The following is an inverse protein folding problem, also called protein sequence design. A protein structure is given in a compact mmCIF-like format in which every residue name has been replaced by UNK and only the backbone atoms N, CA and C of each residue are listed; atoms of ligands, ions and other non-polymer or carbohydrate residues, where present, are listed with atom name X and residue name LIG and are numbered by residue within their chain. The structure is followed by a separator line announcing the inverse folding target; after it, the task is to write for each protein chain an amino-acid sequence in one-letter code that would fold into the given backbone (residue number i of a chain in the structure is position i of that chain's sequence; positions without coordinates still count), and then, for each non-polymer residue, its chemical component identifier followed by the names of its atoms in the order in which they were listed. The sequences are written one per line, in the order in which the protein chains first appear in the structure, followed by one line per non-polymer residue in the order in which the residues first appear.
data_IF_423956511551
#
_entry.id   IF_423956511551
#
_cell.length_a   1.000
_cell.length_b   1.000
_cell.length_c   1.000
_cell.angle_alpha   90.00
_cell.angle_beta   90.00
_cell.angle_gamma   90.00
#
_symmetry.space_group_name_H-M   'P 1'
#
loop_
_entity.id
_entity.type
_entity.pdbx_description
1 polymer ?
#
# COMPACT_ATOMS: atom_id res chain seq x y z
N UNK A 1 5.83 -24.97 2.57
CA UNK A 1 6.83 -25.81 2.83
C UNK A 1 7.70 -26.21 1.79
N UNK A 2 6.32 -26.87 0.74
CA UNK A 2 7.07 -27.34 -0.51
C UNK A 2 7.46 -26.38 -1.35
N UNK A 3 6.80 -24.54 -1.89
CA UNK A 3 7.88 -24.05 -2.50
C UNK A 3 8.99 -23.49 -1.82
N UNK A 4 9.47 -23.30 -0.67
CA UNK A 4 10.55 -22.44 -0.07
C UNK A 4 11.47 -23.73 -0.20
N UNK A 5 11.31 -24.45 -0.18
CA UNK A 5 12.20 -25.86 -1.10
C UNK A 5 12.92 -25.58 -1.97
N UNK A 6 11.89 -25.85 -3.24
CA UNK A 6 12.52 -25.48 -4.66
C UNK A 6 13.30 -23.81 -4.47
N UNK A 7 12.83 -22.89 -3.84
CA UNK A 7 13.84 -21.59 -4.02
C UNK A 7 15.11 -22.11 -3.84
N UNK A 8 15.11 -23.11 -2.27
CA UNK A 8 16.37 -23.14 -1.74
C UNK A 8 17.22 -24.04 -2.72
N UNK A 9 16.41 -24.61 -3.21
CA UNK A 9 17.19 -25.77 -4.24
C UNK A 9 17.80 -24.82 -5.15
N UNK A 10 17.41 -24.27 -5.97
CA UNK A 10 17.65 -23.25 -7.23
C UNK A 10 18.89 -22.42 -6.89
N UNK A 11 18.44 -21.81 -5.33
CA UNK A 11 19.41 -20.76 -5.15
C UNK A 11 20.63 -21.82 -4.92
N UNK A 12 20.78 -22.59 -3.92
CA UNK A 12 21.72 -23.31 -3.45
C UNK A 12 22.90 -23.85 -4.70
N UNK A 13 21.79 -24.02 -5.80
CA UNK A 13 22.85 -24.14 -7.28
C UNK A 13 23.46 -23.31 -8.00
N UNK A 14 23.41 -22.07 -7.39
CA UNK A 14 24.28 -20.61 -7.70
C UNK A 14 24.77 -20.29 -6.84
N UNK A 15 25.13 -21.15 -5.29
CA UNK A 15 25.82 -20.21 -4.15
C UNK A 15 25.36 -19.04 -3.01
N UNK A 16 23.93 -19.17 -3.77
CA UNK A 16 23.08 -18.21 -2.94
C UNK A 16 22.33 -18.51 -2.15
N UNK A 17 21.88 -18.35 -0.96
CA UNK A 17 21.59 -18.33 0.34
C UNK A 17 20.18 -17.77 0.35
N UNK A 18 18.94 -18.10 1.26
CA UNK A 18 17.61 -17.48 1.14
C UNK A 18 17.08 -17.44 2.64
N UNK A 19 16.76 -17.09 3.11
CA UNK A 19 16.00 -17.32 4.51
C UNK A 19 14.72 -16.52 4.73
N UNK A 20 13.52 -17.39 4.99
CA UNK A 20 12.11 -17.19 4.69
C UNK A 20 11.37 -16.50 5.54
N UNK A 21 11.32 -15.21 5.54
CA UNK A 21 10.55 -14.45 6.39
C UNK A 21 9.24 -13.87 6.61
N UNK A 22 8.42 -14.58 7.47
CA UNK A 22 7.25 -14.46 7.71
C UNK A 22 6.58 -13.22 8.59
N UNK A 23 5.89 -12.10 7.87
CA UNK A 23 5.51 -10.92 8.22
C UNK A 23 3.83 -10.75 8.52
N UNK A 24 3.37 -10.10 9.91
CA UNK A 24 1.87 -10.05 10.12
C UNK A 24 1.60 -8.51 9.66
N UNK A 25 0.47 -8.01 9.56
CA UNK A 25 -0.06 -6.83 9.23
C UNK A 25 0.82 -6.03 10.56
N UNK A 26 0.57 -6.45 11.85
CA UNK A 26 0.79 -5.73 12.89
C UNK A 26 2.38 -4.78 12.94
N UNK A 27 2.88 -5.33 12.07
CA UNK A 27 4.08 -4.77 11.69
C UNK A 27 4.21 -3.30 11.56
N UNK A 28 3.32 -2.44 11.16
CA UNK A 28 3.15 -1.28 11.09
C UNK A 28 2.48 -0.14 12.58
N UNK A 29 2.02 -0.69 12.91
CA UNK A 29 1.20 -0.57 13.95
C UNK A 29 1.81 -0.89 15.72
N UNK A 30 3.23 -1.66 15.23
CA UNK A 30 3.91 -2.10 16.35
C UNK A 30 5.13 -1.46 16.42
N UNK A 31 5.84 -0.58 17.03
CA UNK A 31 7.20 0.00 16.56
C UNK A 31 8.02 -1.06 17.20
N UNK A 32 7.95 -2.17 18.15
CA UNK A 32 9.01 -3.24 18.62
C UNK A 32 8.94 -4.12 16.77
N UNK A 33 7.90 -4.39 16.58
CA UNK A 33 7.82 -5.57 15.87
C UNK A 33 8.79 -4.87 14.26
N UNK A 34 8.20 -3.42 13.72
CA UNK A 34 8.82 -2.93 13.01
C UNK A 34 10.59 -2.57 13.18
N UNK A 35 10.87 -2.63 14.47
CA UNK A 35 12.12 -2.09 14.45
C UNK A 35 13.27 -3.44 14.27
N UNK A 36 12.35 -4.58 15.12
CA UNK A 36 12.87 -5.99 14.73
C UNK A 36 13.40 -6.38 13.18
N UNK A 37 11.80 -6.30 12.60
CA UNK A 37 12.17 -6.82 11.55
C UNK A 37 12.63 -5.80 10.76
N UNK A 38 13.15 -4.48 10.58
CA UNK A 38 13.91 -3.67 9.97
C UNK A 38 15.47 -4.11 10.35
N UNK A 39 15.85 -4.72 11.91
CA UNK A 39 17.12 -5.05 11.79
C UNK A 39 17.69 -6.75 11.23
N UNK A 40 16.55 -7.58 11.02
CA UNK A 40 16.75 -8.59 11.24
C UNK A 40 16.58 -8.72 9.10
N UNK A 41 16.15 -8.30 8.58
CA UNK A 41 16.02 -8.21 6.82
C UNK A 41 17.63 -7.24 6.68
N UNK A 42 17.76 -6.44 7.49
CA UNK A 42 18.86 -6.09 7.03
C UNK A 42 20.32 -7.04 7.79
N UNK A 43 19.94 -7.37 8.75
CA UNK A 43 21.64 -8.29 8.76
C UNK A 43 21.02 -9.51 7.66
N UNK A 44 20.41 -9.95 7.28
CA UNK A 44 20.22 -10.76 6.09
C UNK A 44 21.18 -10.40 4.87
N UNK A 45 20.64 -9.55 4.79
CA UNK A 45 21.15 -8.74 3.58
C UNK A 45 22.51 -8.21 3.57
N UNK A 46 22.93 -7.33 5.03
CA UNK A 46 24.54 -7.38 5.27
C UNK A 46 25.39 -9.13 4.94
N UNK A 47 24.95 -10.00 5.22
CA UNK A 47 25.28 -11.49 4.77
C UNK A 47 25.30 -11.89 3.89
N UNK A 48 24.65 -11.35 2.40
CA UNK A 48 24.58 -11.90 1.11
C UNK A 48 23.20 -12.98 1.13
N UNK A 49 22.05 -13.12 2.22
CA UNK A 49 21.17 -13.46 2.28
C UNK A 49 20.16 -13.16 2.20
N UNK A 50 19.27 -13.77 0.95
CA UNK A 50 18.23 -13.30 0.15
C UNK A 50 16.93 -13.71 0.99
N UNK A 51 16.14 -12.40 1.54
CA UNK A 51 15.14 -13.05 2.21
C UNK A 51 13.84 -12.97 1.28
N UNK A 52 13.32 -14.39 1.23
CA UNK A 52 11.99 -14.64 0.60
C UNK A 52 10.75 -14.61 1.18
N UNK A 53 10.30 -13.23 1.61
CA UNK A 53 9.18 -12.75 2.22
C UNK A 53 7.63 -13.42 1.62
N UNK A 54 6.70 -13.45 2.74
CA UNK A 54 5.28 -13.93 2.25
C UNK A 54 4.78 -13.11 3.65
N UNK A 55 2.90 -12.93 3.86
CA UNK A 55 2.70 -13.33 5.18
C UNK A 55 2.39 -14.23 5.82
N UNK A 56 2.09 -14.49 6.81
CA UNK A 56 2.03 -14.60 7.94
C UNK A 56 0.29 -15.08 8.16
N UNK A 57 -0.46 -16.04 7.10
CA UNK A 57 -1.69 -16.17 7.32
C UNK A 57 -2.00 -17.03 8.21
N UNK A 58 -1.05 -17.49 9.16
CA UNK A 58 -1.53 -18.09 10.18
C UNK A 58 -1.80 -17.92 11.31
N UNK A 59 -1.21 -17.11 11.70
CA UNK A 59 -1.84 -15.18 12.77
C UNK A 59 -2.53 -14.67 12.18
N UNK A 60 -2.98 -14.47 11.17
CA UNK A 60 -3.71 -13.34 10.58
C UNK A 60 -5.26 -13.89 10.06
N UNK A 61 -6.13 -12.97 11.39
CA UNK A 61 -7.54 -13.07 10.89
C UNK A 61 -7.62 -12.15 9.82
N UNK A 62 -8.54 -12.77 9.05
CA UNK A 62 -9.47 -11.95 7.62
C UNK A 62 -9.42 -10.59 7.88
N UNK A 63 -9.54 -9.62 8.80
CA UNK A 63 -9.69 -8.64 9.16
C UNK A 63 -8.00 -7.97 9.57
N UNK A 64 -7.03 -9.04 9.32
CA UNK A 64 -5.61 -8.57 9.58
C UNK A 64 -4.73 -8.88 8.60
N UNK A 65 -5.33 -9.27 7.39
CA UNK A 65 -4.36 -9.28 6.18
C UNK A 65 -4.12 -8.62 5.61
N UNK A 66 -3.24 -8.20 4.88
CA UNK A 66 -2.40 -7.47 4.12
C UNK A 66 -3.16 -7.31 2.75
N UNK A 67 -4.06 -8.31 2.81
CA UNK A 67 -4.98 -8.66 1.57
C UNK A 67 -4.28 -9.15 -0.09
N UNK A 68 -2.94 -8.71 -0.06
CA UNK A 68 -2.23 -9.33 -1.26
C UNK A 68 -0.85 -8.91 -0.83
N UNK A 69 0.39 -9.43 -1.74
CA UNK A 69 1.56 -9.28 -1.77
C UNK A 69 2.18 -8.27 -2.35
N UNK A 70 1.34 -7.41 -3.00
CA UNK A 70 1.67 -6.13 -3.86
C UNK A 70 2.22 -5.25 -2.84
N UNK A 71 1.29 -5.26 -1.85
CA UNK A 71 1.26 -3.89 -0.91
C UNK A 71 2.18 -4.25 0.13
N UNK A 72 2.41 -6.05 0.61
CA UNK A 72 3.46 -6.35 1.35
C UNK A 72 5.06 -5.75 1.19
N UNK A 73 4.89 -6.01 -0.53
CA UNK A 73 6.27 -5.89 -0.82
C UNK A 73 6.58 -4.48 -1.24
N UNK A 74 5.45 -3.29 -1.38
CA UNK A 74 5.92 -2.34 -1.20
C UNK A 74 6.03 -1.89 0.26
N UNK A 75 5.60 -2.34 1.30
CA UNK A 75 6.21 -1.72 2.97
C UNK A 75 7.65 -2.61 3.36
N UNK A 76 7.90 -3.78 2.38
CA UNK A 76 8.97 -4.30 2.84
C UNK A 76 10.53 -3.43 1.92
N UNK A 77 10.06 -2.99 0.42
CA UNK A 77 10.61 -1.89 0.17
C UNK A 77 10.92 -0.71 0.89
N UNK A 78 10.02 -0.34 1.49
CA UNK A 78 10.48 0.44 2.33
C UNK A 78 11.26 0.55 3.69
N UNK A 79 11.01 -0.64 4.30
CA UNK A 79 11.57 -1.35 5.19
C UNK A 79 13.05 -1.46 5.02
N UNK A 80 13.03 -1.80 3.90
CA UNK A 80 15.02 -2.61 3.45
C UNK A 80 15.56 -1.26 2.56
N UNK A 81 14.87 -0.09 2.69
CA UNK A 81 15.48 1.53 1.99
C UNK A 81 15.71 0.70 0.36
N UNK A 82 15.10 0.49 -0.41
CA UNK A 82 15.60 -0.59 -1.24
C UNK A 82 14.96 0.95 -2.91
N UNK A 83 16.26 1.00 -3.49
CA UNK A 83 15.85 1.79 -4.94
C UNK A 83 14.90 1.65 -5.93
N UNK A 84 14.28 0.51 -6.27
CA UNK A 84 13.30 0.34 -6.46
C UNK A 84 12.78 -0.83 -6.30
N UNK A 85 11.17 -0.92 -6.57
CA UNK A 85 10.25 -2.18 -6.36
C UNK A 85 9.92 -2.39 -7.67
N UNK A 86 10.05 -3.69 -7.98
CA UNK A 86 9.95 -4.40 -9.07
C UNK A 86 8.44 -5.46 -9.10
N UNK A 87 7.14 -4.90 -9.62
CA UNK A 87 6.18 -5.57 -9.68
C UNK A 87 5.85 -6.81 -10.73
N UNK A 88 5.87 -7.87 -10.91
CA UNK A 88 5.87 -9.01 -12.14
C UNK A 88 4.22 -9.26 -12.00
N UNK A 89 3.79 -9.17 -12.97
CA UNK A 89 2.35 -10.00 -13.88
C UNK A 89 2.19 -10.54 -14.66
N UNK A 90 1.39 -10.57 -15.37
CA UNK A 90 0.61 -11.49 -16.61
C UNK A 90 0.47 -10.82 -17.77
N UNK A 91 0.54 -9.46 -17.40
CA UNK A 91 0.28 -8.31 -18.71
C UNK A 91 2.04 -7.32 -18.65
N UNK A 92 1.98 -7.29 -19.84
CA UNK A 92 3.63 -6.60 -20.36
C UNK A 92 3.66 -5.11 -19.19
N UNK A 93 2.19 -4.68 -18.56
CA UNK A 93 2.94 -3.36 -17.88
C UNK A 93 1.02 -2.71 -17.46
N UNK A 94 0.81 -1.54 -17.23
CA UNK A 94 -0.25 -0.92 -16.80
C UNK A 94 -0.67 -0.69 -18.42
N UNK A 95 -2.24 -0.35 -18.60
CA UNK A 95 -3.01 0.14 -19.32
C UNK A 95 -3.94 0.58 -19.93
N UNK A 96 -4.29 1.47 -19.96
CA UNK A 96 -5.03 2.60 -20.28
C UNK A 96 -6.91 2.42 -19.91
N UNK A 97 -6.52 1.49 -20.41
CA UNK A 97 -8.07 0.42 -20.68
C UNK A 97 -7.56 -0.94 -20.20
N UNK A 98 -8.79 -2.12 -19.89
CA UNK A 98 -8.66 -3.46 -19.96
C UNK A 98 -8.34 -3.90 -21.12
N UNK A 99 -6.85 -4.58 -21.29
CA UNK A 99 -6.73 -5.15 -22.91
C UNK A 99 -7.66 -6.16 -23.26
N UNK A 100 -8.19 -7.09 -22.32
CA UNK A 100 -9.09 -7.93 -22.10
C UNK A 100 -10.73 -7.72 -23.20
N UNK A 101 -10.82 -6.40 -22.65
CA UNK A 101 -12.35 -6.05 -23.06
C UNK A 101 -12.01 -5.21 -23.82
N UNK A 102 -10.77 -4.38 -24.23
CA UNK A 102 -10.85 -3.45 -24.78
C UNK A 102 -9.42 -3.67 -25.95
N UNK A 103 -9.99 -3.34 -27.35
CA UNK A 103 -9.07 -3.69 -28.50
C UNK A 103 -7.91 -2.28 -28.84
N UNK A 104 -8.61 -1.36 -28.22
CA UNK A 104 -7.61 -0.06 -28.26
C UNK A 104 -7.07 0.21 -26.93
N UNK A 105 -6.80 -0.61 -26.26
CA UNK A 105 -6.00 -0.52 -25.04
C UNK A 105 -4.66 -0.66 -25.08
N UNK A 106 -3.57 0.56 -24.97
CA UNK A 106 -2.63 0.91 -25.02
C UNK A 106 -1.99 1.02 -23.88
N UNK A 107 -0.89 0.05 -23.44
CA UNK A 107 0.36 0.39 -22.61
C UNK A 107 0.86 1.35 -22.21
N UNK A 108 0.93 2.22 -21.18
CA UNK A 108 1.64 3.04 -20.90
C UNK A 108 2.63 2.78 -20.08
N UNK A 109 3.56 3.52 -20.86
CA UNK A 109 4.88 3.13 -20.51
C UNK A 109 5.74 3.76 -19.33
N UNK A 110 5.37 5.29 -19.00
CA UNK A 110 5.84 6.05 -18.14
C UNK A 110 4.51 6.63 -17.43
N UNK A 111 4.38 6.72 -16.19
CA UNK A 111 3.70 7.45 -15.41
C UNK A 111 4.46 8.70 -14.31
N UNK A 112 4.58 9.92 -14.25
CA UNK A 112 4.39 10.81 -13.79
C UNK A 112 3.82 10.51 -11.91
N UNK A 113 4.37 10.14 -10.37
CA UNK A 113 3.45 10.21 -9.65
C UNK A 113 2.48 11.06 -9.47
N UNK A 114 2.84 12.50 -9.83
CA UNK A 114 1.90 13.19 -9.53
C UNK A 114 0.76 13.56 -10.56
N UNK A 115 0.75 12.59 -11.73
CA UNK A 115 -0.13 12.99 -12.81
C UNK A 115 -1.31 12.58 -11.98
N UNK A 116 -2.88 13.26 -12.24
CA UNK A 116 -4.10 12.66 -12.63
C UNK A 116 -4.40 11.44 -13.20
N UNK A 117 -3.65 10.98 -13.83
CA UNK A 117 -3.22 9.68 -14.57
C UNK A 117 -3.48 8.70 -13.67
N UNK A 118 -2.67 8.51 -12.48
CA UNK A 118 -2.39 7.29 -11.59
C UNK A 118 -3.66 7.44 -10.98
N UNK A 119 -4.58 8.30 -10.66
CA UNK A 119 -5.93 8.28 -9.71
C UNK A 119 -6.88 7.71 -10.91
N UNK A 120 -6.80 8.07 -12.11
CA UNK A 120 -7.65 7.82 -13.32
C UNK A 120 -7.16 6.44 -13.31
N UNK A 121 -6.17 5.72 -13.20
CA UNK A 121 -6.03 4.00 -13.49
C UNK A 121 -6.61 3.31 -12.03
N UNK A 122 -6.86 3.95 -10.57
CA UNK A 122 -7.30 3.47 -9.72
C UNK A 122 -8.81 2.90 -10.57
N UNK A 123 -9.33 1.67 -10.20
CA UNK A 123 -10.61 1.16 -11.37
C UNK A 123 -11.29 2.24 -9.93
N UNK A 124 -12.39 2.84 -10.43
CA UNK A 124 -13.62 3.14 -9.36
C UNK A 124 -14.90 1.76 -9.49
N UNK A 125 -14.49 1.05 -9.74
CA UNK A 125 -15.22 -0.55 -9.98
C UNK A 125 -15.06 -1.18 -8.57
N UNK A 126 -15.63 -1.17 -7.45
CA UNK A 126 -16.01 -1.68 -6.59
C UNK A 126 -16.92 -3.28 -7.06
N UNK A 127 -16.75 -3.85 -8.16
CA UNK A 127 -17.68 -4.51 -8.88
C UNK A 127 -17.03 -5.80 -9.97
N UNK A 128 -15.89 -6.67 -8.98
CA UNK A 128 -15.83 -7.87 -10.41
C UNK A 128 -14.72 -8.23 -9.95
N UNK A 129 -14.97 -9.61 -9.81
CA UNK A 129 -14.31 -11.00 -9.51
C UNK A 129 -12.80 -10.76 -10.94
N UNK A 130 -11.73 -10.65 -10.26
CA UNK A 130 -10.71 -10.48 -11.48
C UNK A 130 -10.25 -9.50 -11.73
N UNK A 131 -10.88 -8.19 -11.49
CA UNK A 131 -9.56 -6.46 -11.21
C UNK A 131 -9.27 -6.19 -10.37
N UNK A 132 -9.13 -6.70 -9.21
CA UNK A 132 -8.36 -6.91 -8.62
C UNK A 132 -6.89 -6.87 -8.11
N UNK A 133 -6.26 -7.57 -8.92
CA UNK A 133 -4.58 -7.13 -9.33
C UNK A 133 -4.20 -6.03 -10.22
N UNK A 134 -5.23 -5.31 -10.75
CA UNK A 134 -4.30 -3.62 -10.96
C UNK A 134 -4.15 -2.66 -9.85
N UNK A 135 -5.62 -2.69 -9.06
CA UNK A 135 -5.60 -1.65 -8.28
C UNK A 135 -4.47 -1.86 -7.39
N UNK A 136 -4.64 -3.42 -6.77
CA UNK A 136 -3.45 -3.21 -6.25
C UNK A 136 -1.66 -2.82 -5.93
N UNK A 137 -1.39 -2.84 -7.64
CA UNK A 137 -0.31 -2.50 -7.74
C UNK A 137 -0.32 -0.99 -8.04
N UNK A 138 -1.04 -0.64 -8.66
CA UNK A 138 -1.11 1.73 -8.40
C UNK A 138 -0.78 1.04 -6.99
N UNK A 139 -1.56 0.77 -6.12
CA UNK A 139 -1.34 1.31 -4.44
C UNK A 139 -0.45 0.91 -4.04
N UNK A 140 0.62 -0.49 -4.33
CA UNK A 140 1.53 -0.94 -3.96
C UNK A 140 2.67 0.54 -4.73
N UNK A 141 2.78 0.97 -5.86
CA UNK A 141 3.20 2.00 -6.74
C UNK A 141 3.36 3.24 -5.52
N UNK A 142 2.17 3.59 -5.18
CA UNK A 142 1.64 4.87 -4.45
C UNK A 142 2.33 4.90 -3.08
N UNK A 143 1.82 3.51 -2.88
CA UNK A 143 2.74 3.32 -0.95
C UNK A 143 4.72 3.54 -1.24
N UNK A 144 4.82 2.70 -2.29
CA UNK A 144 6.50 3.00 -2.59
C UNK A 144 6.79 4.10 -3.31
N UNK A 145 6.36 4.77 -3.77
CA UNK A 145 6.62 6.32 -4.75
C UNK A 145 6.41 7.66 -3.50
N UNK A 146 5.43 7.66 -2.75
CA UNK A 146 5.43 8.69 -1.94
C UNK A 146 6.54 8.26 -0.57
N UNK A 147 6.98 6.93 -0.59
CA UNK A 147 8.67 6.68 0.14
C UNK A 147 9.66 7.27 -0.74
N UNK A 148 9.84 8.02 -1.77
CA UNK A 148 10.37 7.82 -2.54
C UNK A 148 11.64 6.96 -2.82
N UNK A 149 10.45 5.61 -3.53
CA UNK A 149 10.99 4.15 -4.24
C UNK A 149 10.42 4.54 -5.99
N UNK A 150 10.78 4.35 -6.84
CA UNK A 150 10.10 4.10 -7.89
C UNK A 150 9.89 2.91 -8.33
N UNK A 151 9.01 2.84 -9.07
CA UNK A 151 8.10 1.14 -9.16
C UNK A 151 8.09 0.80 -10.85
N UNK A 152 8.40 -0.09 -11.05
CA UNK A 152 8.48 -0.78 -12.07
C UNK A 152 7.64 -1.76 -12.41
N UNK A 153 6.39 -2.11 -13.11
CA UNK A 153 5.54 -3.39 -13.46
C UNK A 153 6.04 -3.96 -14.86
N UNK A 154 6.48 -5.52 -14.72
CA UNK A 154 6.42 -5.86 -15.98
C UNK A 154 5.83 -7.34 -16.01
N UNK A 155 5.30 -8.07 -17.50
CA UNK A 155 5.12 -9.15 -17.44
C UNK A 155 6.78 -9.74 -17.02
N UNK A 156 6.30 -11.52 -16.47
CA UNK A 156 6.96 -12.09 -16.49
C UNK A 156 7.81 -12.89 -17.74
N UNK A 157 9.07 -12.65 -17.73
CA UNK A 157 9.87 -13.32 -18.51
C UNK A 157 11.60 -12.68 -17.98
N UNK A 158 12.44 -13.58 -18.27
CA UNK A 158 14.05 -13.82 -17.75
C UNK A 158 14.76 -12.21 -18.41
N UNK A 159 14.28 -11.76 -19.35
CA UNK A 159 15.13 -10.74 -20.26
C UNK A 159 14.28 -9.60 -19.32
N UNK A 160 12.76 -9.52 -19.58
CA UNK A 160 12.41 -8.23 -18.80
C UNK A 160 12.84 -7.91 -17.52
N UNK A 161 13.21 -9.03 -16.77
CA UNK A 161 13.65 -9.07 -15.56
C UNK A 161 14.82 -8.85 -15.15
N UNK A 162 15.67 -9.42 -16.03
CA UNK A 162 16.73 -8.78 -15.94
C UNK A 162 17.74 -7.26 -16.65
N UNK A 163 16.21 -6.69 -18.04
CA UNK A 163 16.24 -5.82 -18.25
C UNK A 163 15.65 -4.87 -17.08
N UNK A 164 14.83 -5.08 -16.25
CA UNK A 164 14.20 -4.12 -15.36
C UNK A 164 15.52 -3.74 -14.32
N UNK A 165 16.14 -4.96 -14.13
CA UNK A 165 17.09 -4.62 -12.89
C UNK A 165 18.64 -3.36 -13.11
N UNK A 166 18.65 -3.80 -14.58
CA UNK A 166 19.91 -3.02 -15.15
C UNK A 166 19.19 -1.50 -15.74
N UNK A 167 18.04 -1.48 -15.21
CA UNK A 167 17.19 -0.15 -15.33
C UNK A 167 17.29 0.54 -16.97
N UNK A 168 16.68 -0.47 -17.75
CA UNK A 168 16.06 -0.23 -19.08
C UNK A 168 14.59 -0.18 -18.78
N UNK A 169 13.96 0.35 -19.82
CA UNK A 169 12.57 0.75 -19.84
C UNK A 169 11.90 -0.69 -19.95
N UNK A 170 11.23 -1.41 -19.60
CA UNK A 170 10.37 -2.56 -19.52
C UNK A 170 8.94 -2.43 -19.05
N UNK A 171 7.87 -2.39 -19.63
CA UNK A 171 6.69 -2.51 -18.60
C UNK A 171 6.33 -1.07 -18.35
N UNK A 172 5.98 -0.97 -17.64
CA UNK A 172 5.26 0.66 -17.15
C UNK A 172 6.41 1.12 -15.71
N UNK A 173 6.65 1.91 -15.90
CA UNK A 173 7.69 2.69 -15.15
C UNK A 173 6.80 4.07 -14.42
N UNK A 174 6.71 3.61 -13.15
CA UNK A 174 6.28 4.81 -12.30
C UNK A 174 6.91 5.49 -11.16
N UNK A 175 7.41 6.90 -11.33
CA UNK A 175 8.48 7.84 -10.67
C UNK A 175 7.85 7.80 -9.38
N UNK A 176 8.76 7.99 -8.79
CA UNK A 176 9.01 8.54 -7.10
C UNK A 176 8.04 10.21 -6.85
N UNK A 177 7.37 9.86 -5.53
CA UNK A 177 6.71 11.34 -5.66
C UNK A 177 8.06 12.44 -4.60
N UNK A 178 8.18 13.40 -5.51
CA UNK A 178 8.99 14.56 -4.50
C UNK A 178 8.94 15.05 -3.05
N UNK A 179 7.58 14.52 -2.85
CA UNK A 179 7.14 14.77 -1.57
C UNK A 179 7.12 13.15 -0.67
N UNK A 180 7.80 13.16 0.20
CA UNK A 180 7.74 12.04 1.08
C UNK A 180 6.79 12.07 2.19
N UNK A 181 5.73 11.14 2.03
CA UNK A 181 5.14 10.61 3.87
C UNK A 181 5.49 9.58 4.41
N UNK A 182 5.11 10.09 5.81
CA UNK A 182 5.66 8.81 6.82
C UNK A 182 4.62 7.72 6.59
N UNK A 183 5.33 6.29 6.46
CA UNK A 183 4.67 5.50 6.54
C UNK A 183 3.14 5.08 7.06
N UNK A 184 3.28 4.97 8.07
CA UNK A 184 1.99 5.50 9.14
C UNK A 184 0.90 5.67 8.46
N UNK A 185 1.32 6.90 7.77
CA UNK A 185 0.46 8.02 7.22
C UNK A 185 -0.09 7.07 5.55
N UNK A 186 0.84 6.64 5.04
CA UNK A 186 0.83 5.65 3.99
C UNK A 186 -0.28 4.92 4.07
N UNK A 187 0.24 3.75 4.93
CA UNK A 187 -0.64 2.52 5.57
C UNK A 187 -2.27 3.01 5.84
N UNK A 188 -2.46 3.97 6.21
CA UNK A 188 -3.62 4.44 6.84
C UNK A 188 -4.91 4.49 5.40
N UNK A 189 -3.69 5.42 4.33
CA UNK A 189 -4.44 5.79 3.15
C UNK A 189 -4.77 4.78 1.99
N UNK A 190 -3.77 3.58 2.00
CA UNK A 190 -3.93 2.63 1.29
C UNK A 190 -3.43 1.12 1.38
N UNK A 191 -3.11 1.04 2.71
CA UNK A 191 -3.20 -0.31 3.33
C UNK A 191 -4.48 -0.78 4.20
N UNK A 192 -5.23 0.15 5.09
CA UNK A 192 -6.21 0.17 5.75
C UNK A 192 -7.31 -0.11 4.59
N UNK A 193 -8.08 -1.10 5.83
CA UNK A 193 -9.49 -0.93 5.29
C UNK A 193 -10.47 -0.12 5.89
N UNK A 194 -11.45 0.68 5.76
CA UNK A 194 -12.22 1.63 5.86
C UNK A 194 -13.63 0.78 6.34
N UNK A 195 -13.80 0.30 7.68
CA UNK A 195 -15.14 -0.36 8.15
C UNK A 195 -15.88 0.62 8.42
N UNK A 196 -16.12 1.94 8.07
CA UNK A 196 -17.47 2.91 8.12
C UNK A 196 -16.82 4.19 7.69
N UNK A 197 -17.45 4.86 7.78
CA UNK A 197 -17.62 6.25 6.58
C UNK A 197 -18.37 7.50 7.73
N UNK A 198 -17.37 8.85 7.87
CA UNK A 198 -18.21 9.80 8.13
C UNK A 198 -18.07 10.66 7.59
N UNK A 199 -19.61 11.62 7.79
CA UNK A 199 -19.47 12.93 6.91
C UNK A 199 -19.30 14.30 7.75
N UNK A 200 -18.43 14.89 7.65
CA UNK A 200 -17.89 16.42 7.63
C UNK A 200 -18.54 17.81 7.30
N UNK A 201 -18.34 18.58 8.18
CA UNK A 201 -18.57 20.29 7.51
C UNK A 201 -17.22 20.62 6.76
N UNK A 202 -17.49 22.06 5.89
CA UNK A 202 -16.22 22.32 5.75
C UNK A 202 -15.35 22.85 6.72
N UNK A 203 -15.70 23.45 7.61
CA UNK A 203 -15.10 23.73 8.86
C UNK A 203 -13.82 22.58 9.33
N UNK A 204 -14.41 22.00 9.77
CA UNK A 204 -13.83 20.60 10.12
C UNK A 204 -12.62 20.37 9.14
N UNK A 205 -12.69 20.18 7.71
CA UNK A 205 -12.32 19.71 6.35
C UNK A 205 -10.91 21.16 6.44
N UNK A 206 -11.60 22.00 6.60
CA UNK A 206 -10.60 23.70 5.96
C UNK A 206 -9.74 23.27 7.68
N UNK A 207 -9.71 23.20 8.94
CA UNK A 207 -8.83 22.49 10.15
C UNK A 207 -7.88 21.41 9.68
N UNK A 208 -8.80 20.10 9.14
CA UNK A 208 -7.41 19.08 8.81
C UNK A 208 -6.46 19.42 7.77
N UNK A 209 -6.85 20.19 6.77
CA UNK A 209 -5.91 20.96 5.63
C UNK A 209 -4.82 21.45 6.53
N UNK A 210 -5.49 22.60 7.77
CA UNK A 210 -4.10 23.04 8.64
C UNK A 210 -3.75 22.25 9.49
N UNK A 211 -3.44 21.05 9.47
CA UNK A 211 -2.84 20.06 10.42
C UNK A 211 -3.42 19.90 11.86
N UNK A 212 -4.57 20.26 11.94
CA UNK A 212 -5.50 19.97 13.02
C UNK A 212 -6.10 18.37 12.90
N UNK A 213 -5.96 17.66 14.44
CA UNK A 213 -7.11 17.04 14.51
C UNK A 213 -8.54 16.60 14.25
N UNK A 214 -9.39 15.55 14.09
CA UNK A 214 -10.26 15.92 13.59
C UNK A 214 -11.07 15.43 14.84
N UNK A 215 -12.29 16.37 15.16
CA UNK A 215 -12.99 16.71 16.51
C UNK A 215 -14.28 16.07 15.90
N UNK A 216 -15.05 15.28 17.08
CA UNK A 216 -16.35 15.16 16.78
C UNK A 216 -17.69 16.21 16.49
N UNK A 217 -16.84 17.83 16.84
CA UNK A 217 -18.06 18.64 16.19
C UNK A 217 -17.84 18.84 14.94
N UNK A 218 -17.37 18.62 14.61
CA UNK A 218 -17.20 18.30 13.18
C UNK A 218 -17.62 17.41 11.86
N UNK A 219 -18.45 16.22 12.78
CA UNK A 219 -19.11 14.97 12.05
C UNK A 219 -20.09 15.37 11.84
N UNK A 220 -20.73 15.34 10.56
CA UNK A 220 -22.65 15.90 10.47
C UNK A 220 -23.46 14.74 10.41
N UNK A 221 -22.60 13.42 10.03
CA UNK A 221 -23.23 12.04 10.03
C UNK A 221 -22.06 10.55 9.92
N UNK A 222 -22.44 9.69 10.48
CA UNK A 222 -21.96 8.46 10.92
C UNK A 222 -22.79 7.24 10.00
N UNK A 223 -22.17 7.39 9.11
CA UNK A 223 -22.95 6.02 8.18
C UNK A 223 -22.75 4.81 9.05
N UNK A 224 -21.90 3.70 9.37
CA UNK A 224 -21.78 2.61 10.06
C UNK A 224 -21.23 2.73 11.51
N UNK A 225 -21.28 1.85 12.43
CA UNK A 225 -20.60 2.04 13.43
C UNK A 225 -19.21 1.77 13.64
N UNK A 226 -18.84 1.67 14.32
CA UNK A 226 -16.99 1.51 14.17
C UNK A 226 -16.76 1.91 15.79
N UNK A 227 -15.16 0.90 15.99
CA UNK A 227 -14.66 0.51 17.33
C UNK A 227 -13.45 1.72 17.52
N UNK A 228 -13.12 1.56 18.28
CA UNK A 228 -11.97 2.25 18.35
C UNK A 228 -10.48 1.55 17.66
N UNK A 229 -9.84 1.78 16.92
CA UNK A 229 -8.62 1.38 16.21
C UNK A 229 -8.98 1.14 14.21
N UNK A 230 -10.60 1.54 14.18
CA UNK A 230 -11.21 1.19 12.77
C UNK A 230 -10.33 2.27 12.09
N UNK A 231 -10.71 1.58 10.94
CA UNK A 231 -10.26 2.69 9.89
C UNK A 231 -11.83 3.00 9.52
N UNK A 232 -11.70 4.56 9.11
CA UNK A 232 -12.75 5.47 8.47
C UNK A 232 -12.32 6.46 7.65
N UNK A 233 -13.10 6.50 6.13
CA UNK A 233 -13.09 6.89 5.46
C UNK A 233 -14.02 8.38 5.73
N UNK A 234 -13.36 9.88 5.67
CA UNK A 234 -13.69 11.17 6.11
C UNK A 234 -14.23 11.68 5.07
N UNK A 235 -15.83 12.20 4.48
CA UNK A 235 -16.29 13.02 3.48
C UNK A 235 -16.54 13.81 3.25
N UNK A 236 -16.61 14.90 2.44
CA UNK A 236 -17.24 16.07 2.12
C UNK A 236 -18.02 16.39 0.94
N UNK A 237 -19.45 16.12 1.07
CA UNK A 237 -20.46 16.49 0.51
C UNK A 237 -20.20 15.20 -1.33
N UNK A 238 -20.18 14.01 -0.54
CA UNK A 238 -20.03 13.02 -1.22
C UNK A 238 -18.39 12.33 -1.76
N UNK A 239 -17.45 12.93 -1.60
CA UNK A 239 -16.13 12.74 -2.38
C UNK A 239 -15.30 12.57 -0.61
N UNK A 240 -14.63 11.32 -1.05
CA UNK A 240 -13.98 10.90 0.16
C UNK A 240 -12.75 12.03 -0.01
N UNK A 241 -12.89 12.42 0.88
CA UNK A 241 -11.19 13.35 1.49
C UNK A 241 -9.90 13.58 2.72
N UNK A 242 -10.29 12.85 3.05
CA UNK A 242 -9.31 12.04 4.07
C UNK A 242 -10.09 10.65 4.40
N UNK A 243 -8.63 10.01 5.12
CA UNK A 243 -8.68 8.65 5.86
C UNK A 243 -7.89 8.93 7.26
N UNK A 244 -8.45 7.71 8.21
CA UNK A 244 -7.97 8.00 9.20
C UNK A 244 -8.44 6.76 10.37
N UNK A 245 -7.76 6.73 11.64
CA UNK A 245 -7.99 5.71 12.68
C UNK A 245 -8.70 6.53 13.66
N UNK A 246 -9.89 5.91 13.72
CA UNK A 246 -10.73 5.68 15.27
C UNK A 246 -10.09 6.08 16.79
N UNK A 247 -10.18 7.00 17.55
CA UNK A 247 -9.85 7.09 18.92
C UNK A 247 -10.75 6.93 19.80
N UNK A 248 -11.81 6.62 19.64
CA UNK A 248 -13.07 6.62 20.31
C UNK A 248 -13.83 5.64 19.17
N UNK A 249 -14.87 4.96 19.97
CA UNK A 249 -15.88 4.04 19.26
C UNK A 249 -16.94 5.49 18.92
N UNK A 250 -17.94 4.75 17.74
CA UNK A 250 -19.00 5.95 17.35
C UNK A 250 -20.20 6.37 18.79
N UNK A 251 -20.49 5.40 19.32
CA UNK A 251 -21.27 5.34 20.95
C UNK A 251 -20.75 6.34 21.69
N UNK A 252 -19.64 6.67 21.69
CA UNK A 252 -19.31 7.73 22.28
C UNK A 252 -18.17 8.86 22.03
N UNK A 253 -19.01 9.34 20.94
CA UNK A 253 -18.99 10.65 20.31
C UNK A 253 -19.69 11.62 21.04
N UNK A 254 -18.99 12.78 21.00
CA UNK A 254 -19.67 14.11 22.30
C UNK A 254 -18.32 15.71 22.14
N UNK A 255 -19.03 16.69 21.96
CA UNK A 255 -18.26 17.77 22.01
C UNK A 255 -16.96 17.71 22.02
N UNK A 256 -15.83 18.27 21.72
CA UNK A 256 -14.79 18.90 22.02
C UNK A 256 -13.94 17.50 22.52
N UNK A 257 -14.20 16.33 22.24
CA UNK A 257 -13.35 15.08 22.06
C UNK A 257 -12.89 14.85 20.23
N UNK A 258 -11.45 14.68 20.46
CA UNK A 258 -10.67 14.21 19.06
C UNK A 258 -10.98 12.54 18.52
N UNK A 259 -11.78 13.00 17.29
CA UNK A 259 -11.86 11.20 16.78
C UNK A 259 -10.88 10.77 16.25
N UNK A 260 -10.32 11.76 15.39
CA UNK A 260 -9.07 11.29 14.81
C UNK A 260 -7.51 12.03 15.05
N UNK A 261 -6.87 11.58 15.10
CA UNK A 261 -5.96 12.50 16.16
C UNK A 261 -5.16 12.64 14.30
N UNK A 262 -4.16 13.93 14.31
CA UNK A 262 -3.59 14.16 13.06
C UNK A 262 -2.71 13.18 12.47
N UNK A 263 -1.51 12.88 13.39
CA UNK A 263 -0.60 11.87 13.22
C UNK A 263 -1.27 10.26 12.41
N UNK A 264 -2.08 10.18 12.94
CA UNK A 264 -3.24 9.02 12.12
C UNK A 264 -4.23 9.32 11.18
N UNK A 265 -4.76 11.01 11.01
CA UNK A 265 -5.14 11.27 9.46
C UNK A 265 -4.52 11.71 8.27
N UNK A 266 -4.81 11.35 7.22
CA UNK A 266 -3.98 11.61 5.84
C UNK A 266 -5.27 12.06 4.92
N UNK A 267 -4.90 13.65 4.50
CA UNK A 267 -5.78 13.78 2.92
C UNK A 267 -5.28 13.42 2.04
N UNK A 268 -6.51 12.64 1.39
CA UNK A 268 -6.56 12.09 0.03
C UNK A 268 -6.51 13.13 -1.23
#
# INVERSE_FOLDING_TARGET
IQLINEYKKVFNENDLQIAQVLITKNLIDDREQFVNTTQALNELLAQNIIPVINENDVVATEELKFGDNDRLSAIVSIIVNASKLILVTNKQGLYNFNPDKNSDAKMIEFIQFNSSQLNDLIPISNHGEGEGGFSTKIMAAQIAGFSGIQTQIISWSEQNFVDAIKGKQVGTLILESDKKIRLRKLWIAYGMQSTSKIEIDAGAFDAIKKNASLLCNGVVKIHEDFNIGDGIDVVLNDINVAKGIAKISSNEISDNIVLIHIDDLIIL
#
